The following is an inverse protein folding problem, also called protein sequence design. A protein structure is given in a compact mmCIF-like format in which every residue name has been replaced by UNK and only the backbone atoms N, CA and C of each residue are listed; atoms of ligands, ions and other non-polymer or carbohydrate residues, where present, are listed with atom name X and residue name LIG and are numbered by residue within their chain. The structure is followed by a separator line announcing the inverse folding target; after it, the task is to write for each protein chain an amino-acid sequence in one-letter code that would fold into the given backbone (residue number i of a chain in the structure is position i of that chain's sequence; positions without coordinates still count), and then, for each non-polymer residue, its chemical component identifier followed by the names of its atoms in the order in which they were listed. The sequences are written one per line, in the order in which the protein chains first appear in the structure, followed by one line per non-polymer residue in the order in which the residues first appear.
data_IF_094282437228
#
_entry.id   IF_094282437228
#
_cell.length_a   1.000
_cell.length_b   1.000
_cell.length_c   1.000
_cell.angle_alpha   90.00
_cell.angle_beta   90.00
_cell.angle_gamma   90.00
#
_symmetry.space_group_name_H-M   'P 1'
#
loop_
_entity.id
_entity.type
_entity.pdbx_description
1 polymer ?
#
# COMPACT_ATOMS: atom_id res chain seq x y z
N UNK A 1 -50.03 -14.17 44.40
CA UNK A 1 -50.36 -13.49 43.06
C UNK A 1 -49.50 -12.68 41.98
N UNK A 2 -49.01 -13.44 41.36
CA UNK A 2 -49.46 -14.67 40.31
C UNK A 2 -50.89 -14.07 39.50
N UNK A 3 -50.90 -13.61 38.07
CA UNK A 3 -49.96 -14.43 37.06
C UNK A 3 -50.03 -13.51 36.15
N UNK A 4 -48.89 -13.70 35.13
CA UNK A 4 -48.67 -14.33 33.85
C UNK A 4 -49.92 -14.42 32.78
N UNK A 5 -49.73 -13.69 31.85
CA UNK A 5 -49.97 -14.17 29.63
C UNK A 5 -49.87 -13.56 28.85
N UNK A 6 -48.49 -13.78 28.68
CA UNK A 6 -48.55 -14.30 27.16
C UNK A 6 -49.24 -13.99 25.68
N UNK A 7 -48.19 -13.50 24.98
CA UNK A 7 -48.48 -12.95 23.61
C UNK A 7 -48.89 -13.18 22.51
N UNK A 8 -49.29 -11.77 21.52
CA UNK A 8 -49.18 -11.53 20.34
C UNK A 8 -47.78 -10.86 19.80
N UNK A 9 -47.43 -12.22 18.64
CA UNK A 9 -46.38 -11.74 17.88
C UNK A 9 -47.20 -10.74 17.18
N UNK A 10 -47.27 -9.42 16.67
CA UNK A 10 -47.71 -9.36 15.39
C UNK A 10 -45.98 -8.92 14.43
N UNK A 11 -46.30 -9.65 13.07
CA UNK A 11 -45.58 -9.61 12.02
C UNK A 11 -45.74 -8.47 11.59
N UNK A 12 -45.10 -7.75 11.16
CA UNK A 12 -44.95 -6.32 10.37
C UNK A 12 -43.17 -5.75 10.76
N UNK A 13 -42.02 -6.48 10.88
CA UNK A 13 -41.17 -6.08 10.81
C UNK A 13 -40.34 -6.13 9.31
N UNK A 14 -41.09 -5.50 8.68
CA UNK A 14 -40.46 -5.20 7.20
C UNK A 14 -40.95 -3.44 7.28
N UNK A 15 -39.48 -2.73 7.13
CA UNK A 15 -38.95 -1.76 6.45
C UNK A 15 -37.96 -1.29 7.04
N UNK A 16 -36.48 -1.84 7.09
CA UNK A 16 -35.37 -1.27 7.46
C UNK A 16 -34.80 -0.55 5.80
N UNK A 17 -35.60 0.70 5.83
CA UNK A 17 -35.28 1.44 4.50
C UNK A 17 -33.65 1.14 4.38
N UNK A 18 -33.01 0.84 3.19
CA UNK A 18 -31.59 0.72 2.62
C UNK A 18 -31.31 2.39 2.33
N UNK A 19 -30.21 2.43 3.37
CA UNK A 19 -29.20 3.29 3.13
C UNK A 19 -28.48 3.94 1.86
N UNK A 20 -29.37 3.58 0.85
CA UNK A 20 -29.15 3.90 -0.66
C UNK A 20 -29.16 5.22 -1.23
N UNK A 21 -30.21 6.07 -0.40
CA UNK A 21 -31.07 7.65 -0.68
C UNK A 21 -30.55 8.01 -0.47
N UNK A 22 -28.77 8.67 0.68
CA UNK A 22 -28.38 9.94 0.07
C UNK A 22 -26.99 10.35 -1.13
N UNK A 23 -27.84 9.75 -2.16
CA UNK A 23 -27.14 9.98 -3.26
C UNK A 23 -28.02 11.12 -4.62
N UNK A 24 -28.92 11.81 -3.93
CA UNK A 24 -29.84 13.02 -4.57
C UNK A 24 -29.96 14.34 -3.92
N UNK A 25 -28.85 15.10 -4.01
CA UNK A 25 -29.04 16.64 -3.35
C UNK A 25 -27.63 17.39 -3.48
N UNK A 26 -27.31 18.13 -4.32
CA UNK A 26 -26.49 19.39 -4.50
C UNK A 26 -27.11 20.05 -5.45
N UNK A 27 -28.37 21.36 -5.52
CA UNK A 27 -28.34 22.45 -6.33
C UNK A 27 -28.51 22.36 -7.59
N UNK A 28 -29.72 22.95 -8.05
CA UNK A 28 -29.60 23.72 -9.45
C UNK A 28 -28.13 23.85 -10.13
N UNK A 29 -27.77 22.90 -10.66
CA UNK A 29 -26.44 23.55 -11.68
C UNK A 29 -27.23 22.08 -13.05
N UNK A 30 -28.00 22.87 -14.17
CA UNK A 30 -27.96 22.07 -15.32
C UNK A 30 -26.63 21.29 -15.96
N UNK A 31 -26.66 20.39 -15.11
CA UNK A 31 -25.72 19.13 -15.68
C UNK A 31 -25.59 19.61 -17.49
N UNK A 32 -24.03 19.49 -17.69
CA UNK A 32 -24.29 18.78 -19.41
C UNK A 32 -24.78 17.90 -20.09
N UNK A 33 -24.62 18.30 -21.15
CA UNK A 33 -25.30 16.31 -22.22
C UNK A 33 -24.22 15.77 -21.21
N UNK A 34 -22.56 15.90 -21.79
CA UNK A 34 -21.79 14.80 -21.42
C UNK A 34 -21.83 14.78 -19.83
N UNK A 35 -22.09 15.38 -19.56
CA UNK A 35 -22.16 14.97 -17.51
C UNK A 35 -23.08 13.98 -17.38
N UNK A 36 -24.40 14.28 -18.14
CA UNK A 36 -25.84 13.14 -17.49
C UNK A 36 -25.43 12.11 -18.41
N UNK A 37 -24.60 12.02 -19.43
CA UNK A 37 -24.31 10.89 -20.09
C UNK A 37 -23.22 10.03 -19.15
N UNK A 38 -22.19 10.68 -19.10
CA UNK A 38 -21.23 9.57 -17.48
C UNK A 38 -21.83 9.18 -16.48
N UNK A 39 -23.26 10.48 -15.64
CA UNK A 39 -23.38 10.04 -14.94
C UNK A 39 -24.15 8.68 -15.12
N UNK A 40 -24.86 8.23 -16.20
CA UNK A 40 -25.64 7.36 -16.44
C UNK A 40 -24.59 6.19 -16.71
N UNK A 41 -23.70 5.77 -17.63
CA UNK A 41 -22.84 5.04 -17.40
C UNK A 41 -22.11 4.93 -16.03
N UNK A 42 -21.70 5.44 -15.32
CA UNK A 42 -21.52 5.09 -13.70
C UNK A 42 -22.51 4.26 -13.11
N UNK A 43 -23.77 5.12 -13.35
CA UNK A 43 -24.75 4.38 -12.53
C UNK A 43 -24.94 2.35 -13.41
N UNK A 44 -24.66 2.38 -14.50
CA UNK A 44 -24.94 1.00 -15.12
C UNK A 44 -23.57 0.21 -14.62
N UNK A 45 -22.67 0.89 -14.66
CA UNK A 45 -21.18 -0.02 -13.94
C UNK A 45 -21.37 -0.33 -12.84
N UNK A 46 -22.20 0.55 -11.49
CA UNK A 46 -22.71 -0.52 -10.83
C UNK A 46 -23.47 -1.63 -10.93
N UNK A 47 -24.46 -1.46 -10.91
CA UNK A 47 -25.41 -2.73 -12.07
C UNK A 47 -24.84 -3.83 -12.41
N UNK A 48 -23.42 -3.33 -13.63
CA UNK A 48 -22.65 -4.59 -13.77
C UNK A 48 -22.11 -5.27 -12.90
N UNK A 49 -21.41 -4.86 -12.16
CA UNK A 49 -20.56 -5.03 -10.66
C UNK A 49 -21.28 -5.81 -9.64
N UNK A 50 -22.84 -5.65 -9.49
CA UNK A 50 -23.86 -6.35 -8.73
C UNK A 50 -24.31 -7.75 -9.33
N UNK A 51 -24.59 -7.79 -10.54
CA UNK A 51 -25.50 -8.73 -11.34
C UNK A 51 -24.07 -9.95 -11.39
N UNK A 52 -22.73 -9.14 -11.75
CA UNK A 52 -21.48 -10.56 -11.64
C UNK A 52 -20.80 -10.51 -10.70
N UNK A 53 -19.90 -11.39 -10.47
CA UNK A 53 -18.32 -11.19 -9.71
C UNK A 53 -17.18 -11.43 -10.76
N UNK A 54 -16.02 -10.86 -10.86
CA UNK A 54 -15.05 -10.49 -11.79
C UNK A 54 -14.20 -11.72 -11.49
N UNK A 55 -13.55 -12.33 -12.60
CA UNK A 55 -12.83 -13.29 -11.79
C UNK A 55 -11.12 -11.96 -12.29
N UNK A 56 -10.64 -12.04 -10.60
CA UNK A 56 -9.38 -10.73 -11.17
C UNK A 56 -8.06 -11.32 -11.68
N UNK A 57 -8.10 -12.80 -11.00
CA UNK A 57 -6.77 -13.47 -12.18
C UNK A 57 -7.09 -13.47 -13.43
N UNK A 58 -8.15 -13.47 -14.17
CA UNK A 58 -8.36 -13.92 -15.40
C UNK A 58 -8.01 -11.75 -15.94
N UNK A 59 -6.98 -11.47 -17.27
CA UNK A 59 -6.63 -10.47 -17.35
C UNK A 59 -7.79 -9.41 -18.11
N UNK A 60 -8.62 -10.22 -19.17
CA UNK A 60 -9.83 -9.26 -19.64
C UNK A 60 -10.56 -9.19 -18.79
N UNK A 61 -10.95 -9.96 -17.74
CA UNK A 61 -12.65 -9.77 -16.99
C UNK A 61 -12.17 -8.58 -15.94
N UNK A 62 -10.43 -9.29 -15.43
CA UNK A 62 -9.90 -7.88 -14.23
C UNK A 62 -9.72 -6.23 -15.35
N UNK A 63 -9.43 -6.51 -16.33
CA UNK A 63 -9.37 -4.82 -17.26
C UNK A 63 -11.02 -4.28 -17.44
N UNK A 64 -11.50 -5.53 -17.83
CA UNK A 64 -12.73 -5.05 -17.29
C UNK A 64 -13.35 -4.58 -16.23
N UNK A 65 -13.17 -5.00 -15.10
CA UNK A 65 -13.84 -4.77 -13.87
C UNK A 65 -13.19 -3.69 -13.13
N UNK A 66 -11.61 -3.06 -13.38
CA UNK A 66 -10.98 -2.06 -13.36
C UNK A 66 -11.74 -0.69 -14.29
N UNK A 67 -12.18 -1.26 -15.28
CA UNK A 67 -12.61 0.18 -16.31
C UNK A 67 -13.82 0.26 -15.35
N UNK A 68 -14.77 -0.47 -15.22
CA UNK A 68 -15.95 -0.41 -14.54
C UNK A 68 -16.26 0.62 -13.93
N UNK A 69 -14.87 0.39 -12.68
CA UNK A 69 -15.12 1.39 -11.15
C UNK A 69 -14.46 2.18 -11.76
N UNK A 70 -13.39 2.75 -12.72
CA UNK A 70 -12.92 3.98 -13.35
C UNK A 70 -14.24 4.62 -13.37
N UNK A 71 -15.65 4.18 -14.27
CA UNK A 71 -16.78 4.73 -14.54
C UNK A 71 -16.94 5.15 -13.28
N UNK A 72 -17.19 4.28 -11.83
CA UNK A 72 -17.97 4.31 -10.66
C UNK A 72 -17.55 5.71 -10.18
N UNK A 73 -16.12 5.79 -9.92
CA UNK A 73 -15.53 6.64 -9.49
C UNK A 73 -15.98 8.27 -10.19
N UNK A 74 -16.39 8.26 -11.50
CA UNK A 74 -16.66 9.66 -12.01
C UNK A 74 -17.92 10.14 -11.50
N UNK A 75 -18.80 9.46 -10.87
CA UNK A 75 -20.41 9.77 -10.14
C UNK A 75 -19.94 10.20 -8.87
N UNK A 76 -18.67 10.26 -8.08
CA UNK A 76 -18.32 10.62 -7.14
C UNK A 76 -19.20 12.29 -6.40
N UNK A 77 -19.50 12.37 -5.76
CA UNK A 77 -20.51 13.48 -5.23
C UNK A 77 -19.87 14.74 -5.29
N UNK A 78 -18.63 14.52 -5.30
CA UNK A 78 -17.35 15.91 -5.57
C UNK A 78 -17.26 16.74 -6.84
N UNK A 79 -17.32 17.81 -6.18
CA UNK A 79 -17.17 18.83 -7.15
C UNK A 79 -15.66 19.01 -7.67
N UNK A 80 -14.37 17.56 -7.74
CA UNK A 80 -13.44 17.41 -8.57
C UNK A 80 -13.55 16.14 -8.54
N UNK A 81 -13.55 15.38 -9.80
CA UNK A 81 -14.00 14.14 -9.97
C UNK A 81 -12.30 13.44 -10.28
N UNK A 82 -12.13 12.42 -9.17
CA UNK A 82 -10.80 11.84 -9.58
C UNK A 82 -11.41 10.23 -10.31
N UNK A 83 -10.59 10.40 -11.21
CA UNK A 83 -11.38 8.93 -11.96
C UNK A 83 -9.87 8.28 -11.59
N UNK A 84 -10.48 6.85 -10.75
CA UNK A 84 -9.46 5.26 -10.15
C UNK A 84 -9.99 4.50 -9.76
N UNK A 85 -9.89 3.57 -10.17
CA UNK A 85 -10.60 2.11 -9.45
C UNK A 85 -10.31 1.82 -8.16
N UNK A 86 -9.58 2.57 -7.09
CA UNK A 86 -9.65 2.66 -5.84
C UNK A 86 -10.47 3.15 -5.52
N UNK A 87 -10.75 4.55 -5.95
CA UNK A 87 -11.81 5.15 -5.45
C UNK A 87 -13.44 4.52 -6.45
N UNK A 88 -13.68 4.44 -7.46
CA UNK A 88 -14.66 3.22 -7.86
C UNK A 88 -15.00 2.48 -6.25
N UNK A 89 -13.95 1.19 -6.15
CA UNK A 89 -13.89 0.53 -5.37
C UNK A 89 -14.53 0.70 -4.09
N UNK A 90 -13.87 2.28 -3.16
CA UNK A 90 -14.41 2.68 -2.11
C UNK A 90 -15.93 3.21 -2.31
N UNK A 91 -16.34 3.56 -3.34
CA UNK A 91 -17.76 3.81 -3.68
C UNK A 91 -19.15 2.53 -3.80
N UNK A 92 -18.25 1.37 -3.66
CA UNK A 92 -19.26 0.32 -4.05
C UNK A 92 -19.85 0.18 -2.50
N UNK A 93 -20.97 -0.55 -2.52
CA UNK A 93 -21.49 -1.12 -0.71
C UNK A 93 -20.50 -2.36 -0.23
N UNK A 94 -20.46 -2.51 1.01
CA UNK A 94 -19.34 -3.46 1.67
C UNK A 94 -19.87 -5.10 1.22
N UNK A 95 -21.09 -5.16 0.92
CA UNK A 95 -21.54 -6.45 0.22
C UNK A 95 -20.76 -6.61 -1.35
N UNK A 96 -20.49 -5.68 -2.41
CA UNK A 96 -20.20 -5.91 -3.42
C UNK A 96 -18.38 -6.07 -3.08
N UNK A 97 -18.03 -5.14 -2.04
CA UNK A 97 -16.47 -5.12 -1.63
C UNK A 97 -16.40 -6.42 -1.20
N UNK A 98 -16.69 -7.13 -0.35
CA UNK A 98 -16.52 -8.47 0.26
C UNK A 98 -16.45 -9.25 -0.65
N UNK A 99 -16.73 -9.40 -2.36
CA UNK A 99 -16.67 -10.71 -3.17
C UNK A 99 -15.41 -10.38 -3.77
N UNK A 100 -14.45 -9.29 -3.51
CA UNK A 100 -12.81 -9.48 -3.70
C UNK A 100 -11.93 -8.96 -2.82
N UNK A 101 -12.36 -9.09 -1.63
CA UNK A 101 -11.49 -9.08 -0.67
C UNK A 101 -10.80 -10.73 0.22
N UNK A 102 -9.73 -11.02 0.00
CA UNK A 102 -8.86 -11.64 0.32
C UNK A 102 -8.75 -11.91 2.01
N UNK A 103 -8.58 -12.50 2.68
CA UNK A 103 -7.81 -13.40 3.88
C UNK A 103 -6.00 -13.42 4.06
N UNK A 104 -5.86 -13.04 4.59
CA UNK A 104 -4.19 -13.03 4.80
C UNK A 104 -3.86 -13.41 6.05
N UNK A 105 -3.25 -14.83 6.75
CA UNK A 105 -2.95 -14.40 7.58
C UNK A 105 -0.93 -14.35 7.84
N UNK A 106 -0.26 -13.34 8.71
CA UNK A 106 0.88 -13.11 9.11
C UNK A 106 1.74 -14.18 9.86
N UNK A 107 3.17 -14.10 9.52
CA UNK A 107 3.77 -15.07 10.17
C UNK A 107 3.77 -14.94 12.23
N UNK A 108 2.40 -13.95 11.94
CA UNK A 108 2.60 -13.64 13.51
C UNK A 108 1.22 -14.32 13.79
N UNK A 109 0.44 -14.49 13.16
CA UNK A 109 -1.10 -15.44 13.55
C UNK A 109 -2.01 -14.25 13.47
N UNK A 110 -1.49 -13.00 13.05
CA UNK A 110 -2.52 -12.26 13.05
C UNK A 110 -3.25 -11.95 11.40
N UNK A 111 -4.58 -12.32 11.41
CA UNK A 111 -5.12 -12.32 10.19
C UNK A 111 -6.11 -10.79 9.39
N UNK A 112 -5.30 -10.80 8.07
CA UNK A 112 -6.49 -9.12 7.63
C UNK A 112 -7.15 -10.07 6.47
N UNK A 113 -7.97 -8.87 6.44
CA UNK A 113 -8.56 -9.20 4.74
C UNK A 113 -8.57 -7.82 4.35
N UNK A 114 -9.05 -8.24 3.03
CA UNK A 114 -8.60 -6.89 2.06
C UNK A 114 -8.52 -6.79 0.76
N UNK A 115 -8.10 -6.01 -0.43
CA UNK A 115 -7.93 -6.10 -1.47
C UNK A 115 -6.51 -6.29 -2.14
N UNK A 116 -6.02 -7.78 -2.56
CA UNK A 116 -4.52 -7.54 -3.25
C UNK A 116 -4.50 -6.82 -4.40
N UNK A 117 -3.90 -6.08 -4.40
CA UNK A 117 -3.58 -5.31 -4.96
C UNK A 117 -2.53 -5.37 -5.97
N UNK A 118 -1.61 -6.52 -5.87
CA UNK A 118 -0.95 -7.09 -6.89
C UNK A 118 -1.91 -7.78 -7.89
N UNK A 119 -3.21 -8.43 -7.38
CA UNK A 119 -3.93 -9.21 -8.15
C UNK A 119 -4.94 -8.12 -8.92
N UNK A 120 -5.27 -6.84 -7.90
CA UNK A 120 -6.28 -6.41 -8.76
C UNK A 120 -5.63 -5.45 -9.75
N UNK A 121 -4.93 -4.94 -9.56
CA UNK A 121 -4.14 -4.32 -10.52
C UNK A 121 -2.52 -3.74 -10.44
N UNK A 122 -1.99 -5.12 -10.96
CA UNK A 122 -0.80 -5.67 -11.26
C UNK A 122 0.10 -4.61 -12.32
N UNK A 123 -0.34 -3.92 -13.12
CA UNK A 123 0.18 -2.54 -13.68
C UNK A 123 0.40 -1.92 -13.02
N UNK A 124 -0.71 -0.98 -12.40
CA UNK A 124 -0.13 0.38 -11.00
C UNK A 124 0.85 -0.76 -9.96
N UNK A 125 0.69 -1.89 -9.66
CA UNK A 125 1.29 -2.39 -8.55
C UNK A 125 3.02 -2.23 -8.68
N UNK A 126 3.27 -3.10 -9.93
CA UNK A 126 4.29 -2.32 -10.64
C UNK A 126 5.23 -1.49 -10.83
N UNK A 127 4.16 -0.05 -11.40
CA UNK A 127 4.65 1.21 -11.10
C UNK A 127 4.95 1.32 -9.96
N UNK A 128 4.55 0.77 -8.67
CA UNK A 128 4.58 1.24 -7.50
C UNK A 128 6.16 1.10 -6.96
N UNK A 129 6.59 -0.40 -7.51
CA UNK A 129 7.88 -1.23 -7.35
C UNK A 129 9.17 -0.88 -7.58
N UNK A 130 8.69 0.25 -8.83
CA UNK A 130 9.41 1.31 -9.77
C UNK A 130 9.94 2.86 -9.51
N UNK A 131 8.83 2.60 -7.81
CA UNK A 131 9.46 4.05 -7.26
C UNK A 131 10.36 4.22 -6.71
N UNK A 132 10.75 5.57 -6.31
CA UNK A 132 11.57 5.73 -5.22
C UNK A 132 11.30 5.81 -3.64
N UNK A 133 9.63 5.82 -3.64
CA UNK A 133 9.43 5.43 -2.10
C UNK A 133 9.16 4.21 -2.03
N UNK A 134 9.17 3.52 -3.18
CA UNK A 134 9.37 1.83 -2.99
C UNK A 134 10.73 1.52 -2.59
N UNK A 135 11.34 1.84 -3.25
CA UNK A 135 12.74 1.97 -3.03
C UNK A 135 13.38 2.14 -1.30
N UNK A 136 13.26 3.16 -1.25
CA UNK A 136 12.89 4.10 0.17
C UNK A 136 12.77 2.85 1.64
N UNK A 137 10.92 2.26 1.13
CA UNK A 137 10.72 1.07 2.37
C UNK A 137 11.24 0.29 2.48
N UNK A 138 11.89 -0.06 1.40
CA UNK A 138 12.87 -1.34 1.35
C UNK A 138 13.98 -1.19 1.55
N UNK A 139 14.32 -0.42 1.64
CA UNK A 139 15.75 -0.05 2.62
C UNK A 139 15.85 0.39 3.86
N UNK A 140 14.90 0.94 4.53
CA UNK A 140 14.20 1.18 5.79
C UNK A 140 14.12 -0.47 6.27
N UNK A 141 13.56 -1.12 5.58
CA UNK A 141 13.08 -2.56 6.19
C UNK A 141 14.17 -3.33 5.78
N UNK A 142 15.01 -3.13 4.95
CA UNK A 142 16.68 -3.65 4.92
C UNK A 142 17.57 -3.47 6.28
N UNK A 143 17.00 -2.31 6.98
CA UNK A 143 18.12 -1.81 7.94
C UNK A 143 17.09 -2.52 9.30
N UNK A 144 15.61 -2.59 9.58
CA UNK A 144 15.33 -3.76 10.37
C UNK A 144 15.79 -5.21 10.47
N UNK A 145 15.84 -5.45 9.08
CA UNK A 145 16.06 -6.97 8.64
C UNK A 145 17.16 -7.26 9.39
N UNK A 146 18.52 -6.81 9.02
CA UNK A 146 19.96 -6.65 9.86
C UNK A 146 20.16 -6.69 11.08
N UNK A 147 19.19 -5.71 11.59
CA UNK A 147 19.01 -5.49 13.40
C UNK A 147 18.53 -6.91 13.69
N UNK A 148 17.50 -7.59 13.42
CA UNK A 148 16.66 -8.32 14.01
C UNK A 148 18.00 -9.68 13.71
N UNK A 149 18.63 -9.61 12.47
CA UNK A 149 19.52 -10.69 12.15
C UNK A 149 20.77 -10.66 12.88
N UNK A 150 21.25 -9.74 13.48
CA UNK A 150 22.23 -9.42 14.60
C UNK A 150 22.03 -10.03 15.58
N UNK A 151 20.54 -9.49 16.10
CA UNK A 151 20.06 -9.94 17.79
C UNK A 151 20.11 -11.34 17.93
N UNK A 152 19.95 -12.19 16.52
CA UNK A 152 19.58 -13.14 16.68
C UNK A 152 20.99 -14.04 16.47
N UNK A 153 22.24 -13.93 15.81
CA UNK A 153 23.21 -13.96 15.63
C UNK A 153 23.88 -13.82 17.20
N UNK A 154 24.15 -12.69 17.88
CA UNK A 154 24.42 -11.96 18.87
C UNK A 154 24.38 -13.22 20.54
N UNK A 155 22.91 -13.81 20.15
CA UNK A 155 22.19 -14.95 20.92
C UNK A 155 22.47 -16.03 20.63
N UNK A 156 22.43 -16.55 19.26
CA UNK A 156 22.24 -17.97 19.03
C UNK A 156 23.93 -18.50 18.36
N UNK A 157 24.78 -17.68 17.89
CA UNK A 157 26.02 -17.49 17.16
C UNK A 157 25.58 -18.38 15.69
N UNK A 158 26.60 -18.99 15.25
CA UNK A 158 26.36 -19.14 13.65
C UNK A 158 25.80 -20.79 13.78
N UNK A 159 24.34 -20.92 14.45
CA UNK A 159 23.72 -22.27 14.50
C UNK A 159 23.85 -22.57 13.39
N UNK A 160 24.07 -23.91 12.38
CA UNK A 160 23.13 -24.60 11.17
C UNK A 160 21.69 -24.27 11.12
N UNK A 161 21.19 -24.36 10.32
CA UNK A 161 19.68 -24.48 10.01
C UNK A 161 19.12 -23.09 9.57
N UNK A 162 18.09 -23.26 9.71
CA UNK A 162 17.13 -22.29 9.05
C UNK A 162 16.15 -21.74 10.18
N UNK A 163 15.58 -20.43 10.47
CA UNK A 163 15.12 -19.76 11.33
C UNK A 163 14.06 -18.63 10.96
N UNK A 164 12.76 -18.43 11.22
CA UNK A 164 12.22 -17.37 10.25
C UNK A 164 12.20 -16.74 11.86
N UNK A 165 12.00 -15.00 11.84
CA UNK A 165 11.87 -14.15 12.54
C UNK A 165 11.52 -12.78 12.10
N UNK A 166 10.55 -12.50 12.83
CA UNK A 166 9.33 -11.34 12.19
C UNK A 166 10.43 -10.26 12.95
N UNK A 167 10.16 -9.21 12.19
CA UNK A 167 10.61 -7.88 12.12
C UNK A 167 9.73 -7.46 13.20
N UNK A 168 10.18 -6.33 13.89
CA UNK A 168 9.32 -6.07 15.57
C UNK A 168 8.52 -5.23 15.08
N UNK A 169 8.86 -4.17 13.62
CA UNK A 169 7.90 -2.94 13.74
C UNK A 169 7.57 -3.18 12.25
N UNK A 170 6.34 -2.26 12.00
CA UNK A 170 5.82 -1.81 10.68
C UNK A 170 6.85 -0.93 10.41
N UNK A 171 6.72 -0.68 8.73
CA UNK A 171 8.19 0.31 8.55
C UNK A 171 6.69 1.33 8.14
N UNK A 172 6.48 2.46 8.54
CA UNK A 172 5.71 3.41 7.97
C UNK A 172 6.54 4.11 6.50
N UNK A 173 5.74 4.17 5.50
CA UNK A 173 6.00 5.06 4.43
C UNK A 173 4.98 5.88 3.91
N UNK A 174 5.11 6.73 2.88
CA UNK A 174 3.86 7.18 2.23
C UNK A 174 4.68 7.47 0.76
N UNK A 175 3.97 5.80 0.09
CA UNK A 175 4.16 5.59 -1.77
C UNK A 175 3.53 6.86 -2.72
N UNK A 176 2.78 8.17 -1.98
CA UNK A 176 2.26 8.91 -2.89
C UNK A 176 3.49 9.81 -3.71
N UNK A 177 3.68 9.33 -4.97
CA UNK A 177 5.20 10.60 -5.56
C UNK A 177 4.89 12.14 -5.68
N UNK A 178 6.12 12.46 -5.30
CA UNK A 178 5.93 14.15 -4.95
C UNK A 178 5.57 14.76 -5.96
N UNK A 179 6.16 14.54 -7.16
CA UNK A 179 5.92 14.91 -8.73
C UNK A 179 4.60 14.50 -9.31
N UNK A 180 3.60 13.31 -7.80
CA UNK A 180 2.35 13.62 -8.37
C UNK A 180 1.28 14.85 -7.35
N UNK A 181 2.30 15.36 -6.30
CA UNK A 181 1.94 16.07 -5.61
C UNK A 181 2.12 17.45 -5.92
N UNK A 182 2.78 17.86 -6.52
CA UNK A 182 3.09 18.69 -7.36
C UNK A 182 1.85 19.40 -8.44
N UNK A 183 1.51 17.84 -8.78
CA UNK A 183 0.05 18.26 -9.79
C UNK A 183 -1.04 18.94 -9.67
N UNK A 184 -1.36 18.07 -7.96
CA UNK A 184 -1.86 18.34 -7.06
C UNK A 184 -2.38 19.66 -6.35
N UNK A 185 -1.41 20.01 -5.80
CA UNK A 185 -1.20 21.65 -5.39
C UNK A 185 -1.72 22.78 -6.80
N UNK A 186 -2.64 22.97 -6.32
CA UNK A 186 -3.25 24.38 -7.28
C UNK A 186 -2.52 25.67 -7.14
N UNK A 187 -2.13 26.27 -8.34
CA UNK A 187 -1.69 27.51 -8.75
C UNK A 187 -2.86 28.94 -7.60
N UNK A 188 -2.48 29.69 -6.72
CA UNK A 188 -2.94 30.55 -6.09
C UNK A 188 -5.17 30.38 -6.54
N UNK A 189 -5.22 30.59 -8.01
CA UNK A 189 -6.22 30.64 -8.30
C UNK A 189 -6.69 29.05 -9.29
N UNK A 190 -7.19 28.60 -8.00
CA UNK A 190 -7.79 27.64 -8.45
C UNK A 190 -8.05 27.00 -9.36
N UNK A 191 -8.01 25.25 -8.78
CA UNK A 191 -8.16 23.99 -10.11
C UNK A 191 -7.78 23.91 -11.35
N UNK A 192 -6.62 23.48 -11.35
CA UNK A 192 -6.04 22.68 -12.23
C UNK A 192 -4.79 21.48 -11.96
N UNK A 193 -4.99 20.48 -12.70
CA UNK A 193 -4.08 19.50 -12.67
C UNK A 193 -4.09 17.98 -12.06
N UNK A 194 -5.11 17.96 -11.07
CA UNK A 194 -5.28 16.73 -10.47
C UNK A 194 -6.60 15.91 -12.15
N UNK A 195 -6.55 16.60 -12.54
CA UNK A 195 -7.27 16.11 -13.92
C UNK A 195 -5.86 16.03 -15.20
N UNK A 196 -6.21 15.16 -15.69
CA UNK A 196 -5.64 14.51 -17.04
C UNK A 196 -4.26 13.07 -16.96
N UNK A 197 -4.92 12.27 -17.32
CA UNK A 197 -4.25 10.39 -17.17
C UNK A 197 -5.06 9.86 -15.60
N UNK A 198 -6.25 8.97 -16.25
CA UNK A 198 -7.00 8.36 -15.11
C UNK A 198 -6.04 6.82 -15.24
N UNK A 199 -4.85 6.93 -15.72
CA UNK A 199 -3.81 5.72 -15.77
C UNK A 199 -2.70 5.87 -14.58
N UNK A 200 -2.64 6.63 -14.51
CA UNK A 200 -1.45 6.98 -13.59
C UNK A 200 -1.85 7.69 -12.14
N UNK A 201 -3.14 7.66 -11.43
CA UNK A 201 -2.93 8.43 -9.70
C UNK A 201 -2.06 6.64 -9.14
N UNK A 202 -1.15 6.89 -8.82
CA UNK A 202 0.04 5.35 -7.48
C UNK A 202 -1.33 5.48 -6.82
N UNK A 203 -1.29 4.28 -6.36
CA UNK A 203 -2.22 3.84 -5.45
C UNK A 203 -1.82 4.64 -4.25
N UNK A 204 -3.47 4.91 -3.42
CA UNK A 204 -2.80 6.14 -2.56
C UNK A 204 -2.67 5.38 -0.75
N UNK A 205 -1.58 5.10 -1.24
CA UNK A 205 -1.04 4.44 0.21
C UNK A 205 -0.01 5.41 1.32
N UNK A 206 -0.72 6.08 1.64
CA UNK A 206 -0.29 7.91 2.12
C UNK A 206 -0.14 7.37 3.32
N UNK A 207 -0.51 6.42 4.13
CA UNK A 207 -0.09 5.79 5.37
C UNK A 207 0.69 4.33 5.05
N UNK A 208 0.72 3.89 4.20
CA UNK A 208 0.97 2.56 4.46
C UNK A 208 1.79 1.67 5.06
N UNK A 209 1.93 1.02 5.65
CA UNK A 209 2.77 0.03 6.62
C UNK A 209 3.57 -0.92 5.81
N UNK A 210 4.67 -1.45 5.71
CA UNK A 210 5.02 -2.57 5.41
C UNK A 210 5.63 -3.40 6.05
N UNK A 211 5.42 -4.55 6.65
CA UNK A 211 5.46 -5.70 7.35
C UNK A 211 6.38 -6.23 6.96
N UNK A 212 6.95 -7.37 7.97
CA UNK A 212 8.23 -7.95 7.15
C UNK A 212 8.61 -8.97 7.87
N UNK A 213 8.80 -10.07 7.54
CA UNK A 213 9.99 -11.21 8.60
C UNK A 213 10.89 -11.68 7.82
N UNK A 214 12.15 -12.47 8.10
CA UNK A 214 13.27 -12.61 7.07
C UNK A 214 13.40 -13.86 7.85
N UNK A 215 13.95 -14.93 6.93
CA UNK A 215 14.59 -16.35 6.99
C UNK A 215 15.62 -16.58 7.06
N UNK A 216 16.86 -16.65 8.04
CA UNK A 216 18.17 -16.59 8.14
C UNK A 216 18.64 -18.56 7.27
N UNK A 217 19.11 -18.61 6.65
CA UNK A 217 19.55 -20.26 6.49
C UNK A 217 21.49 -19.74 6.91
N UNK A 218 21.41 -20.89 7.69
CA UNK A 218 23.12 -21.32 7.94
C UNK A 218 23.36 -22.76 7.17
N UNK A 219 24.57 -22.84 6.16
CA UNK A 219 24.56 -24.42 6.22
C UNK A 219 24.87 -25.09 7.34
N UNK A 220 25.53 -26.46 6.86
CA UNK A 220 26.58 -27.09 7.43
C UNK A 220 27.70 -26.22 7.71
N UNK A 221 28.93 -26.81 8.68
CA UNK A 221 29.76 -26.58 8.01
C UNK A 221 30.80 -27.61 6.72
N UNK A 222 31.55 -26.99 5.95
CA UNK A 222 32.46 -27.88 4.88
C UNK A 222 33.54 -28.34 5.22
N UNK A 223 33.99 -29.16 4.37
CA UNK A 223 35.21 -30.11 5.29
C UNK A 223 36.40 -28.73 5.12
N UNK A 224 36.31 -27.53 4.39
CA UNK A 224 37.13 -26.58 4.33
C UNK A 224 37.04 -25.83 5.75
N UNK A 225 35.95 -26.04 6.58
CA UNK A 225 35.51 -25.05 7.92
C UNK A 225 34.53 -24.18 7.95
N UNK A 226 33.88 -24.29 6.68
CA UNK A 226 33.35 -23.36 6.08
C UNK A 226 31.63 -22.91 6.43
N UNK A 227 31.26 -22.10 6.95
CA UNK A 227 29.82 -21.56 6.59
C UNK A 227 29.18 -20.94 5.85
N UNK A 228 28.12 -20.85 5.33
CA UNK A 228 27.27 -19.97 4.31
C UNK A 228 25.83 -19.56 4.90
N UNK A 229 25.88 -18.45 4.85
CA UNK A 229 25.00 -17.50 5.31
C UNK A 229 23.79 -16.88 4.25
N UNK A 230 23.17 -16.92 4.64
CA UNK A 230 21.98 -16.38 3.24
C UNK A 230 20.00 -15.49 4.00
N UNK A 231 20.31 -14.36 3.88
CA UNK A 231 19.44 -13.73 5.01
C UNK A 231 18.00 -13.02 3.83
N UNK A 232 16.91 -13.87 3.95
CA UNK A 232 16.01 -13.70 2.84
C UNK A 232 14.62 -13.27 3.54
N UNK A 233 14.59 -11.48 3.32
CA UNK A 233 13.44 -11.02 3.71
C UNK A 233 12.45 -10.88 2.77
N UNK A 234 10.86 -11.30 3.39
CA UNK A 234 10.15 -11.06 2.76
C UNK A 234 9.21 -10.41 3.11
N UNK A 235 8.43 -9.33 2.59
CA UNK A 235 7.82 -7.90 2.70
C UNK A 235 6.28 -8.27 2.26
N UNK A 236 5.34 -7.43 2.46
CA UNK A 236 3.88 -6.98 2.03
C UNK A 236 3.77 -5.35 2.78
N UNK A 237 2.66 -4.95 1.38
CA UNK A 237 2.28 -3.12 2.01
C UNK A 237 1.04 -3.52 2.36
N UNK A 238 0.53 -2.96 3.56
CA UNK A 238 -0.72 -2.62 3.74
C UNK A 238 -1.30 -0.87 4.05
N UNK A 239 -2.57 -0.78 3.89
CA UNK A 239 -3.08 0.45 3.93
C UNK A 239 -4.54 0.38 4.06
N UNK A 240 -5.17 1.21 4.98
CA UNK A 240 -6.41 1.60 5.61
C UNK A 240 -7.43 2.75 4.73
N UNK A 241 -7.80 2.43 3.16
CA UNK A 241 -8.90 3.42 2.66
C UNK A 241 -9.85 3.53 3.32
N UNK A 242 -9.82 5.20 3.86
CA UNK A 242 -11.10 5.23 4.57
C UNK A 242 -11.75 6.88 4.19
N UNK A 243 -10.41 7.88 4.23
CA UNK A 243 -11.27 9.16 3.38
C UNK A 243 -10.12 9.72 2.52
N UNK A 244 -10.33 8.74 1.41
CA UNK A 244 -9.48 9.25 0.01
C UNK A 244 -9.01 10.27 -0.38
N UNK A 245 -10.28 11.54 -0.17
CA UNK A 245 -9.84 12.71 -0.73
C UNK A 245 -9.40 13.90 0.48
N UNK A 246 -9.09 13.33 1.12
CA UNK A 246 -8.80 13.76 2.65
C UNK A 246 -7.08 14.16 2.14
N UNK A 247 -6.78 15.07 0.85
CA UNK A 247 -5.03 15.73 1.01
C UNK A 247 -5.16 16.35 1.61
N UNK A 248 -3.88 16.08 2.27
CA UNK A 248 -3.08 17.00 3.27
C UNK A 248 -3.15 18.81 2.50
N UNK A 249 -4.14 19.57 3.09
CA UNK A 249 -4.23 20.42 2.40
C UNK A 249 -5.28 20.99 1.25
N UNK A 250 -6.14 19.70 1.41
CA UNK A 250 -7.36 20.23 0.35
C UNK A 250 -8.65 19.93 1.08
N UNK A 251 -8.74 20.47 2.29
CA UNK A 251 -9.99 20.15 3.45
C UNK A 251 -10.95 19.01 3.43
N UNK A 252 -10.36 18.14 4.66
CA UNK A 252 -12.07 17.20 4.62
C UNK A 252 -13.03 17.95 4.45
N UNK A 253 -14.10 16.80 3.42
CA UNK A 253 -15.22 17.03 3.36
C UNK A 253 -15.75 15.98 4.59
N UNK A 254 -16.09 16.43 5.24
CA UNK A 254 -16.92 15.21 6.64
C UNK A 254 -18.28 14.98 5.48
N UNK A 255 -18.62 15.06 4.68
CA UNK A 255 -19.49 14.41 3.73
C UNK A 255 -19.11 13.08 2.48
N UNK A 256 -17.91 12.84 2.91
CA UNK A 256 -17.22 11.80 2.65
C UNK A 256 -18.06 10.17 2.83
N UNK A 257 -18.66 9.80 1.89
CA UNK A 257 -19.57 8.47 2.17
C UNK A 257 -19.41 7.24 1.42
N UNK A 258 -18.22 6.58 1.32
CA UNK A 258 -17.75 5.57 0.45
C UNK A 258 -17.56 4.17 1.87
N UNK A 259 -17.59 2.95 1.67
CA UNK A 259 -17.00 2.12 2.06
C UNK A 259 -15.53 2.02 2.27
N UNK A 260 -15.45 2.00 3.67
CA UNK A 260 -13.66 1.82 3.60
C UNK A 260 -13.09 0.00 3.66
N UNK A 261 -11.81 0.09 3.39
CA UNK A 261 -11.66 -1.24 2.40
C UNK A 261 -9.77 -1.04 3.39
N UNK A 262 -9.59 -2.38 3.23
CA UNK A 262 -8.41 -2.40 3.35
C UNK A 262 -7.44 -2.87 2.17
N UNK A 263 -6.48 -1.98 1.71
CA UNK A 263 -5.51 -2.36 0.71
C UNK A 263 -4.17 -3.31 1.63
N UNK A 264 -4.18 -4.60 0.74
CA UNK A 264 -2.99 -5.32 0.61
C UNK A 264 -2.47 -5.93 -0.47
N UNK A 265 -0.59 -6.49 -0.53
CA UNK A 265 -0.24 -7.00 -1.41
C UNK A 265 0.31 -8.62 -0.64
N UNK A 266 0.72 -9.48 -1.44
CA UNK A 266 1.38 -10.67 -1.04
C UNK A 266 2.61 -10.44 -0.40
N UNK A 267 2.98 -11.29 0.17
CA UNK A 267 4.70 -11.08 1.09
C UNK A 267 5.46 -11.85 -0.40
N UNK A 268 6.19 -10.51 -0.75
CA UNK A 268 7.42 -10.97 -1.96
C UNK A 268 8.96 -10.83 -1.15
N UNK A 269 9.06 -12.22 -2.05
CA UNK A 269 11.04 -12.10 -1.49
C UNK A 269 12.03 -11.86 -1.84
N UNK A 270 12.85 -11.31 -1.42
CA UNK A 270 14.01 -10.77 -1.65
C UNK A 270 15.08 -11.02 -0.99
N UNK A 271 16.15 -11.80 -1.58
CA UNK A 271 17.37 -11.69 -0.46
C UNK A 271 18.06 -10.93 -0.58
N UNK A 272 18.41 -10.34 0.73
CA UNK A 272 19.68 -8.82 1.27
C UNK A 272 20.91 -9.15 1.49
N UNK A 273 20.80 -10.27 1.62
CA UNK A 273 22.33 -10.97 2.23
C UNK A 273 22.44 -12.53 1.38
N UNK A 274 23.77 -12.56 0.60
CA UNK A 274 23.64 -13.95 -0.13
C UNK A 274 24.55 -14.69 -0.03
N UNK A 275 24.97 -15.89 0.51
CA UNK A 275 25.97 -16.77 0.69
C UNK A 275 27.03 -16.55 1.15
N UNK A 276 27.02 -15.41 2.32
CA UNK A 276 28.18 -14.94 2.83
C UNK A 276 29.15 -16.00 3.76
N UNK A 277 30.22 -15.65 3.35
CA UNK A 277 31.16 -17.16 3.36
C UNK A 277 31.86 -17.03 4.78
N UNK A 278 31.83 -17.31 5.79
CA UNK A 278 32.06 -17.60 7.45
C UNK A 278 33.29 -18.59 7.87
N UNK A 279 34.23 -18.33 7.74
CA UNK A 279 35.36 -19.75 8.34
C UNK A 279 35.10 -19.71 9.59
N UNK A 280 34.96 -20.77 10.26
CA UNK A 280 34.79 -21.19 11.85
C UNK A 280 36.04 -22.03 12.01
N UNK A 281 36.54 -22.81 11.43
CA UNK A 281 37.25 -23.51 12.35
C UNK A 281 39.10 -22.81 12.57
N UNK A 282 38.82 -23.08 13.79
CA UNK A 282 40.37 -22.49 14.17
C UNK A 282 39.58 -21.50 14.95
N UNK A 283 38.65 -20.87 15.12
CA UNK A 283 37.90 -19.93 15.52
C UNK A 283 36.97 -20.11 17.17
N UNK A 284 37.17 -19.21 17.96
CA UNK A 284 36.33 -19.48 19.11
C UNK A 284 34.70 -18.70 18.75
N UNK A 285 34.04 -19.43 19.64
CA UNK A 285 32.47 -18.56 19.08
C UNK A 285 32.22 -16.95 19.19
N UNK A 286 33.09 -16.22 20.02
CA UNK A 286 32.87 -15.07 19.88
C UNK A 286 33.59 -14.35 19.02
N UNK A 287 34.65 -14.92 17.72
CA UNK A 287 34.80 -14.12 17.48
C UNK A 287 34.32 -14.65 16.03
N UNK A 288 33.71 -15.91 15.94
CA UNK A 288 32.25 -15.85 14.86
C UNK A 288 31.49 -15.14 14.94
N UNK A 289 31.32 -14.47 16.09
CA UNK A 289 30.00 -14.04 16.52
C UNK A 289 30.28 -12.22 15.86
N UNK A 290 31.93 -12.08 16.60
CA UNK A 290 32.13 -10.45 16.40
C UNK A 290 32.30 -10.49 14.82
N UNK A 291 32.66 -11.75 13.67
CA UNK A 291 32.60 -11.09 12.83
C UNK A 291 31.95 -11.55 11.73
N UNK A 292 30.24 -11.82 12.35
CA UNK A 292 29.26 -11.98 11.45
C UNK A 292 28.28 -10.65 11.81
N UNK A 293 28.45 -10.15 12.87
CA UNK A 293 27.98 -9.10 13.55
C UNK A 293 28.31 -8.08 12.95
N UNK A 294 29.66 -7.51 12.72
CA UNK A 294 30.48 -6.64 12.10
C UNK A 294 30.01 -6.66 10.40
N UNK A 295 30.10 -7.92 9.69
CA UNK A 295 29.71 -8.04 8.27
C UNK A 295 28.63 -7.31 8.17
N UNK A 296 27.23 -7.68 9.06
CA UNK A 296 25.93 -7.24 9.15
C UNK A 296 25.68 -5.82 9.32
N UNK A 297 26.01 -5.17 10.27
CA UNK A 297 26.21 -3.71 10.55
C UNK A 297 26.74 -3.27 10.03
N UNK A 298 27.87 -3.10 8.96
CA UNK A 298 28.03 -3.06 7.58
C UNK A 298 27.52 -2.65 6.59
N UNK A 299 26.48 -3.59 6.60
CA UNK A 299 25.19 -3.73 5.34
C UNK A 299 24.48 -2.84 5.85
N UNK A 300 24.11 -2.93 7.48
CA UNK A 300 22.87 -2.43 7.56
C UNK A 300 23.19 -0.32 7.93
N UNK A 301 24.17 -0.32 7.62
CA UNK A 301 24.86 1.25 7.69
C UNK A 301 25.22 1.67 6.12
N UNK A 302 25.51 0.94 5.29
CA UNK A 302 25.10 1.12 4.31
C UNK A 302 23.81 1.58 2.99
N UNK A 303 22.65 0.72 4.24
CA UNK A 303 21.12 1.04 3.96
C UNK A 303 20.63 2.01 4.24
N UNK A 304 21.38 2.28 5.76
CA UNK A 304 21.20 3.83 6.73
C UNK A 304 21.28 4.75 5.78
N UNK A 305 22.94 4.67 4.96
CA UNK A 305 23.37 6.36 4.69
C UNK A 305 22.21 6.13 3.07
N UNK A 306 21.90 4.85 2.50
CA UNK A 306 20.80 4.99 1.33
C UNK A 306 19.84 5.34 1.80
N UNK A 307 19.57 5.50 3.01
CA UNK A 307 17.87 6.05 3.09
C UNK A 307 18.16 7.70 3.25
N UNK A 308 19.15 7.87 4.36
CA UNK A 308 19.82 9.47 4.38
C UNK A 308 19.30 10.21 2.87
N UNK A 309 20.19 9.80 2.04
CA UNK A 309 20.80 10.20 1.07
C UNK A 309 19.47 10.43 0.09
N UNK A 310 18.37 9.44 -0.35
CA UNK A 310 17.74 9.40 -0.65
C UNK A 310 16.47 10.27 -0.17
N UNK A 311 15.93 10.55 1.16
CA UNK A 311 15.39 11.27 2.10
C UNK A 311 15.37 12.56 1.60
N UNK A 312 16.71 13.07 1.67
CA UNK A 312 17.44 14.40 1.85
C UNK A 312 17.32 14.63 -0.15
N UNK A 313 17.64 13.97 -0.63
CA UNK A 313 17.26 13.75 -2.54
C UNK A 313 15.78 14.18 -2.49
N UNK A 314 14.42 13.42 -1.93
CA UNK A 314 13.10 13.85 -2.22
C UNK A 314 12.63 15.06 -1.64
N UNK A 315 13.88 15.65 -0.34
CA UNK A 315 13.19 16.75 0.14
C UNK A 315 14.01 18.08 -0.81
N UNK A 316 15.11 17.72 -1.09
CA UNK A 316 15.37 18.89 -2.05
C UNK A 316 14.75 18.75 -3.51
N UNK A 317 14.55 17.69 -4.09
CA UNK A 317 13.48 17.44 -5.39
C UNK A 317 12.17 18.15 -4.95
N UNK A 318 11.88 18.40 -3.94
CA UNK A 318 10.65 18.77 -3.42
C UNK A 318 10.56 20.30 -2.85
N UNK A 319 11.76 20.85 -2.47
CA UNK A 319 12.24 22.07 -2.54
C UNK A 319 12.76 23.05 -3.97
N UNK A 320 13.41 22.63 -5.09
CA UNK A 320 13.22 22.83 -6.39
C UNK A 320 12.54 22.97 -6.96
N UNK A 321 10.66 21.47 -6.80
CA UNK A 321 9.59 21.88 -7.41
C UNK A 321 8.88 22.94 -6.72
N UNK A 322 8.87 23.59 -5.80
CA UNK A 322 7.99 24.21 -4.62
C UNK A 322 8.62 25.80 -5.22
N UNK A 323 9.70 25.92 -5.74
CA UNK A 323 10.36 26.90 -6.02
C UNK A 323 10.92 27.06 -7.21
N UNK A 324 10.29 26.67 -8.58
CA UNK A 324 10.33 26.75 -10.23
C UNK A 324 10.41 28.15 -10.38
N UNK A 325 10.33 28.97 -10.24
CA UNK A 325 10.01 30.40 -10.06
C UNK A 325 11.37 31.04 -9.87
N UNK A 326 12.34 30.90 -9.00
CA UNK A 326 13.74 31.26 -8.23
C UNK A 326 14.65 30.99 -9.33
N UNK A 327 14.60 29.50 -10.20
CA UNK A 327 15.68 28.74 -10.18
C UNK A 327 15.43 28.68 -12.11
N UNK A 328 14.72 29.47 -12.32
CA UNK A 328 14.32 29.82 -13.86
C UNK A 328 15.07 30.71 -14.53
N UNK A 329 16.67 30.92 -14.01
CA UNK A 329 17.45 32.05 -14.20
C UNK A 329 18.86 31.41 -14.02
N UNK A 330 19.31 30.29 -13.03
CA UNK A 330 20.20 29.78 -12.88
C UNK A 330 21.03 29.04 -14.22
N UNK A 331 21.32 29.45 -15.17
CA UNK A 331 22.10 28.78 -16.21
C UNK A 331 23.11 27.33 -14.86
N UNK A 332 22.80 26.34 -16.10
CA UNK A 332 24.05 25.76 -14.98
C UNK A 332 25.29 25.82 -15.84
N UNK A 333 26.20 26.87 -15.27
CA UNK A 333 27.52 26.17 -15.17
C UNK A 333 28.28 25.38 -14.31
N UNK A 334 28.33 24.21 -15.01
CA UNK A 334 29.22 23.08 -14.66
C UNK A 334 29.20 22.14 -15.04
#
# INVERSE_FOLDING_TARGET
MDELHVGVMDANSEVTSDASDVYVQRFDKEYSKEEKKKLKEAQNAKINISKKIYNLNNPHENSTFLSELKKISYATPYKYRVVSPYFGFYFLSAKEQKKYLKKITDKDGKEFTGLMVDTFDPKGYEKLKNSKEYTVAMLKVNVQSYGTARDYFQKNGLKSGTVTLTNPKIVSQNFVSHSTIAKVIPDPLGVGAAITNGDGLNITLRRAGVKSYIKINVTKENSKGEKFVTITRYTRIGDKFVEPLNLMFGLPDKGDKGTPYTILTNYEKHEIYKNARFVVKGKTPNQIIKEINTSIETRRNEEMRNVKLKDILMESLKFREENRFKYKYINPIF
#
